data_IF_248911957826
#
_entry.id   IF_248911957826
#
_cell.length_a   1.000
_cell.length_b   1.000
_cell.length_c   1.000
_cell.angle_alpha   90.00
_cell.angle_beta   90.00
_cell.angle_gamma   90.00
#
_symmetry.space_group_name_H-M   'P 1'
#
loop_
_entity.id
_entity.type
_entity.pdbx_description
1 polymer ?
#
# COMPACT_ATOMS: atom_id res chain seq x y z
N UNK A 1 2.50 9.99 -11.13
CA UNK A 1 3.26 9.34 -10.12
C UNK A 1 2.70 7.92 -9.55
N UNK A 2 3.72 6.96 -10.72
CA UNK A 2 2.95 5.37 -11.10
C UNK A 2 4.04 4.71 -9.74
N UNK A 3 2.84 3.88 -9.00
CA UNK A 3 3.35 3.20 -7.99
C UNK A 3 4.20 2.16 -8.85
N UNK A 4 5.25 1.34 -8.73
CA UNK A 4 5.87 0.28 -8.74
C UNK A 4 5.55 -1.00 -7.92
N UNK A 5 4.36 -1.59 -8.12
CA UNK A 5 4.39 -2.62 -6.96
C UNK A 5 5.23 -4.09 -6.94
N UNK A 6 5.32 -4.35 -7.89
CA UNK A 6 6.44 -5.27 -7.85
C UNK A 6 7.63 -4.94 -6.97
N UNK A 7 8.13 -4.11 -7.62
CA UNK A 7 9.36 -3.05 -6.75
C UNK A 7 8.98 -2.70 -4.82
N UNK A 8 7.60 -2.68 -4.75
CA UNK A 8 7.22 -2.26 -3.52
C UNK A 8 7.40 -3.36 -2.56
N UNK A 9 6.81 -4.60 -3.52
CA UNK A 9 6.41 -5.58 -2.62
C UNK A 9 8.14 -6.65 -2.14
N UNK A 10 9.26 -6.47 -3.26
CA UNK A 10 10.55 -6.48 -2.96
C UNK A 10 11.39 -5.99 -2.22
N UNK A 11 10.95 -4.79 -1.99
CA UNK A 11 11.34 -3.77 -1.14
C UNK A 11 11.10 -4.07 0.68
N UNK A 12 9.51 -4.78 0.55
CA UNK A 12 8.84 -4.83 1.57
C UNK A 12 9.75 -6.35 2.26
N UNK A 13 9.92 -7.38 1.13
CA UNK A 13 10.50 -8.73 1.61
C UNK A 13 12.04 -8.21 2.09
N UNK A 14 12.55 -7.17 1.48
CA UNK A 14 14.33 -7.22 1.87
C UNK A 14 14.35 -5.99 3.12
N UNK A 15 13.76 -5.49 3.36
CA UNK A 15 13.19 -4.14 4.56
C UNK A 15 13.48 -4.99 5.86
N UNK A 16 13.74 -6.89 5.71
CA UNK A 16 13.97 -7.01 6.91
C UNK A 16 13.10 -7.80 8.28
N UNK A 17 12.91 -8.73 8.46
CA UNK A 17 11.77 -9.06 9.34
C UNK A 17 11.56 -8.35 10.67
N UNK A 18 11.56 -7.70 10.74
CA UNK A 18 11.13 -6.89 12.31
C UNK A 18 10.88 -5.10 11.84
N UNK A 19 9.70 -5.06 12.64
CA UNK A 19 9.00 -3.93 12.73
C UNK A 19 10.41 -2.58 12.36
N UNK A 20 10.36 -1.06 11.84
CA UNK A 20 11.20 -0.50 12.27
C UNK A 20 10.52 0.54 12.59
N UNK A 21 11.02 1.03 13.71
CA UNK A 21 11.53 2.09 15.18
C UNK A 21 12.04 3.22 14.98
N UNK A 22 11.61 4.29 15.23
CA UNK A 22 12.34 5.71 15.49
C UNK A 22 12.85 5.19 17.34
N UNK A 23 14.15 5.63 17.64
CA UNK A 23 14.82 4.91 18.78
C UNK A 23 15.10 6.70 19.02
N UNK A 24 14.47 7.49 20.03
CA UNK A 24 15.28 8.53 20.56
C UNK A 24 15.95 8.92 21.62
N UNK A 25 16.58 7.55 21.80
CA UNK A 25 17.46 6.93 22.84
C UNK A 25 18.91 6.99 22.39
N UNK A 26 20.28 7.29 22.57
CA UNK A 26 21.39 6.36 22.80
C UNK A 26 21.05 5.14 23.17
N UNK A 27 22.39 4.39 22.28
CA UNK A 27 22.30 2.78 23.05
C UNK A 27 22.92 2.75 24.83
N UNK A 28 23.01 3.89 25.20
CA UNK A 28 23.14 4.23 26.68
C UNK A 28 21.69 3.79 27.35
N UNK A 29 20.68 4.61 26.78
CA UNK A 29 19.67 4.42 27.58
C UNK A 29 19.29 6.26 27.69
N UNK A 30 20.14 7.10 27.70
CA UNK A 30 20.16 8.49 27.53
C UNK A 30 19.52 9.31 26.69
N UNK A 31 18.22 10.04 26.24
CA UNK A 31 17.28 10.89 25.31
C UNK A 31 18.36 11.76 24.93
N UNK A 32 17.98 11.78 23.59
CA UNK A 32 19.24 12.30 22.61
C UNK A 32 18.47 14.03 22.95
N UNK A 33 19.76 14.92 22.46
CA UNK A 33 19.38 16.26 22.81
C UNK A 33 18.31 16.94 21.92
N UNK A 34 18.13 16.47 21.12
CA UNK A 34 17.42 17.01 19.88
C UNK A 34 16.39 16.36 19.13
N UNK A 35 15.41 16.67 17.73
CA UNK A 35 14.46 16.05 17.69
C UNK A 35 15.08 14.57 16.55
N UNK A 36 16.54 14.42 16.16
CA UNK A 36 16.72 13.17 15.72
C UNK A 36 16.38 12.12 16.64
N UNK A 37 16.58 10.72 15.99
CA UNK A 37 15.78 9.24 16.05
C UNK A 37 16.34 8.93 14.68
N UNK A 38 17.53 7.38 15.73
CA UNK A 38 17.57 6.48 15.15
C UNK A 38 16.52 5.39 14.43
N UNK A 39 16.89 5.11 13.21
CA UNK A 39 16.27 4.24 12.47
C UNK A 39 16.41 2.94 12.85
N UNK A 40 15.79 1.70 13.05
CA UNK A 40 16.29 0.72 13.48
C UNK A 40 15.32 -0.43 13.10
N UNK A 41 15.86 -1.59 12.24
CA UNK A 41 14.85 -2.72 12.18
C UNK A 41 15.41 -3.86 13.17
N UNK A 42 15.10 -3.73 14.59
CA UNK A 42 15.17 -4.99 15.43
C UNK A 42 16.53 -4.47 15.52
N UNK A 43 17.96 -5.15 15.27
CA UNK A 43 18.75 -4.64 16.18
C UNK A 43 19.75 -4.27 14.47
N UNK A 44 19.07 -3.99 13.85
CA UNK A 44 19.63 -3.41 12.47
C UNK A 44 19.81 -1.91 12.15
N UNK A 45 20.68 -1.03 12.48
CA UNK A 45 20.73 0.19 12.12
C UNK A 45 20.67 0.76 10.75
N UNK A 46 19.64 1.66 10.71
CA UNK A 46 19.15 2.15 9.05
C UNK A 46 19.41 3.38 8.94
N UNK A 47 19.72 4.26 9.60
CA UNK A 47 19.94 5.23 9.28
C UNK A 47 19.41 6.43 10.78
N UNK A 48 19.13 7.68 10.40
CA UNK A 48 18.80 9.10 11.68
C UNK A 48 18.01 9.82 11.05
N UNK A 49 16.80 10.24 11.40
CA UNK A 49 16.03 11.49 10.76
C UNK A 49 15.60 11.88 12.02
N UNK A 50 14.82 13.47 11.60
CA UNK A 50 14.37 13.93 12.78
C UNK A 50 12.80 14.05 12.51
N UNK A 51 12.30 14.24 13.62
CA UNK A 51 10.70 14.29 14.04
C UNK A 51 10.22 15.55 13.14
N UNK A 52 8.93 15.15 12.31
CA UNK A 52 8.38 14.15 12.35
C UNK A 52 8.11 12.72 11.47
N UNK A 53 9.66 13.34 10.23
CA UNK A 53 9.78 12.32 9.18
C UNK A 53 10.28 10.96 9.58
N UNK A 54 11.08 10.77 11.08
CA UNK A 54 11.15 9.64 11.37
C UNK A 54 9.82 8.87 11.98
N UNK A 55 9.11 9.47 12.48
CA UNK A 55 7.98 8.42 12.84
C UNK A 55 7.39 8.20 11.72
N UNK A 56 7.42 8.83 10.54
CA UNK A 56 6.59 8.58 9.37
C UNK A 56 7.28 7.50 9.08
N UNK A 57 8.95 7.40 8.55
CA UNK A 57 9.61 6.30 8.49
C UNK A 57 9.59 4.98 9.17
N UNK A 58 9.56 5.33 10.30
CA UNK A 58 9.01 3.85 11.24
C UNK A 58 7.87 3.07 10.80
N UNK A 59 6.87 3.98 10.13
CA UNK A 59 5.77 3.37 9.38
C UNK A 59 5.47 2.88 8.31
N UNK A 60 6.74 3.19 7.57
CA UNK A 60 6.72 2.93 6.09
C UNK A 60 6.65 1.50 5.76
N UNK A 61 6.97 0.49 6.28
CA UNK A 61 6.76 -0.93 5.47
C UNK A 61 5.43 -1.37 6.02
N UNK A 62 4.62 -0.87 7.31
CA UNK A 62 3.30 -0.90 7.18
C UNK A 62 3.12 -0.45 6.25
N UNK A 63 2.72 1.15 6.26
CA UNK A 63 2.27 1.58 4.81
C UNK A 63 2.20 0.69 3.40
N UNK A 64 3.06 0.30 3.32
CA UNK A 64 4.00 -0.30 2.11
C UNK A 64 2.96 -1.66 1.97
N UNK A 65 2.89 -2.12 3.47
CA UNK A 65 1.86 -3.67 2.95
C UNK A 65 0.48 -3.02 3.43
N UNK A 66 -0.15 -2.13 3.85
CA UNK A 66 -1.88 -1.87 3.46
C UNK A 66 -2.10 -1.30 2.23
N UNK A 67 -1.05 -0.95 0.96
CA UNK A 67 -0.86 -0.32 -0.09
C UNK A 67 -0.80 -1.70 -1.10
N UNK A 68 -0.37 -2.71 -0.47
CA UNK A 68 -0.30 -4.07 -1.30
C UNK A 68 -1.83 -4.87 -1.11
N UNK A 69 -1.98 -4.83 0.20
CA UNK A 69 -3.57 -5.72 0.66
C UNK A 69 -4.29 -4.66 -0.13
N UNK A 70 -4.67 -3.20 -0.15
CA UNK A 70 -5.52 -2.28 -1.10
C UNK A 70 -5.30 -3.18 -2.63
N UNK A 71 -4.51 -3.08 -3.03
CA UNK A 71 -4.26 -3.86 -4.40
C UNK A 71 -4.80 -4.82 -4.53
N UNK A 72 -4.27 -5.91 -4.13
CA UNK A 72 -4.84 -7.02 -3.70
C UNK A 72 -6.18 -7.41 -3.59
N UNK A 73 -6.78 -6.70 -2.71
CA UNK A 73 -8.19 -6.47 -2.40
C UNK A 73 -9.45 -6.07 -3.75
N UNK A 74 -8.86 -4.76 -4.74
CA UNK A 74 -9.12 -4.08 -5.34
C UNK A 74 -9.37 -5.09 -6.73
N UNK A 75 -7.85 -5.65 -6.82
CA UNK A 75 -7.93 -6.99 -7.87
C UNK A 75 -8.79 -7.68 -8.07
N UNK A 76 -9.13 -8.42 -6.67
CA UNK A 76 -10.05 -9.79 -6.41
C UNK A 76 -11.26 -9.02 -6.79
N UNK A 77 -11.92 -7.80 -6.04
CA UNK A 77 -13.14 -7.39 -6.05
C UNK A 77 -13.63 -6.83 -8.02
N UNK A 78 -12.06 -6.69 -8.41
CA UNK A 78 -12.71 -6.32 -10.01
C UNK A 78 -12.95 -7.89 -10.64
N UNK A 79 -12.33 -8.90 -10.36
CA UNK A 79 -12.36 -10.35 -10.39
C UNK A 79 -13.90 -10.73 -10.37
N UNK A 80 -14.42 -10.89 -9.45
CA UNK A 80 -15.75 -10.68 -9.02
C UNK A 80 -17.01 -10.27 -9.65
N UNK A 81 -16.41 -8.81 -9.80
CA UNK A 81 -17.37 -7.93 -10.79
C UNK A 81 -17.44 -8.47 -12.29
N UNK A 82 -16.10 -8.86 -12.76
CA UNK A 82 -16.22 -9.94 -13.90
C UNK A 82 -16.93 -10.67 -14.18
N UNK A 83 -16.64 -11.62 -13.14
CA UNK A 83 -17.40 -13.20 -13.21
C UNK A 83 -19.00 -12.74 -13.70
N UNK A 84 -19.44 -11.45 -12.68
CA UNK A 84 -20.97 -11.30 -12.50
C UNK A 84 -21.58 -10.16 -13.52
N UNK A 85 -20.64 -9.78 -14.47
CA UNK A 85 -20.99 -9.38 -15.72
C UNK A 85 -21.16 -10.75 -16.38
N UNK A 86 -20.09 -11.13 -16.40
CA UNK A 86 -20.31 -12.36 -17.76
C UNK A 86 -21.42 -13.60 -17.30
N UNK A 87 -21.59 -14.00 -15.69
CA UNK A 87 -22.81 -14.75 -15.31
C UNK A 87 -24.10 -13.66 -15.75
N UNK A 88 -23.90 -12.77 -15.75
CA UNK A 88 -25.61 -11.98 -15.80
C UNK A 88 -25.53 -11.77 -17.23
N UNK A 89 -24.57 -11.31 -18.78
CA UNK A 89 -24.82 -11.76 -20.03
C UNK A 89 -25.24 -12.91 -20.22
N UNK A 90 -24.97 -14.35 -19.56
CA UNK A 90 -25.28 -15.16 -19.63
C UNK A 90 -27.68 -15.49 -19.56
N UNK A 91 -27.48 -15.03 -18.54
CA UNK A 91 -28.95 -14.56 -17.98
C UNK A 91 -30.02 -13.99 -18.82
N UNK A 92 -29.90 -13.26 -19.81
CA UNK A 92 -31.13 -12.18 -20.12
C UNK A 92 -31.70 -11.78 -19.24
N UNK A 93 -30.90 -11.11 -18.32
CA UNK A 93 -31.46 -10.09 -16.83
C UNK A 93 -30.87 -8.15 -17.97
N UNK A 94 -32.10 -7.58 -16.95
CA UNK A 94 -32.68 -6.41 -17.67
C UNK A 94 -30.96 -5.58 -18.22
N UNK A 95 -30.96 -4.47 -18.96
CA UNK A 95 -29.84 -3.88 -19.13
C UNK A 95 -28.82 -3.04 -18.16
N UNK A 96 -29.58 -2.35 -17.19
CA UNK A 96 -28.83 -1.85 -16.57
C UNK A 96 -28.17 -2.39 -15.14
N UNK A 97 -28.14 -3.63 -14.87
CA UNK A 97 -27.55 -4.15 -14.46
C UNK A 97 -26.10 -4.85 -14.81
N UNK A 98 -25.78 -4.81 -15.94
CA UNK A 98 -25.03 -5.26 -16.64
C UNK A 98 -24.18 -3.96 -17.14
N UNK A 99 -24.56 -3.04 -17.14
CA UNK A 99 -24.42 -1.78 -17.60
C UNK A 99 -23.37 -1.22 -16.24
N UNK A 100 -24.15 -1.00 -15.31
CA UNK A 100 -23.13 -0.76 -13.66
C UNK A 100 -22.01 -1.56 -13.58
N UNK A 101 -22.44 -3.02 -13.50
CA UNK A 101 -21.19 -3.58 -13.01
C UNK A 101 -19.87 -3.19 -14.09
N UNK A 102 -20.19 -3.35 -15.75
CA UNK A 102 -19.06 -3.07 -16.60
C UNK A 102 -18.71 -1.29 -16.35
N UNK A 103 -19.48 -0.59 -15.49
CA UNK A 103 -18.67 0.47 -15.45
C UNK A 103 -17.27 0.38 -14.21
N UNK A 104 -18.25 -0.16 -13.09
CA UNK A 104 -17.52 -0.44 -11.96
C UNK A 104 -15.88 -1.74 -12.32
N UNK A 105 -16.21 -2.93 -13.53
CA UNK A 105 -14.62 -3.09 -13.75
C UNK A 105 -13.96 -1.93 -14.39
N UNK A 106 -14.10 -1.29 -15.38
CA UNK A 106 -13.61 -0.18 -16.19
C UNK A 106 -13.08 0.74 -15.18
N UNK A 107 -13.94 1.30 -14.32
CA UNK A 107 -13.09 2.46 -13.36
C UNK A 107 -11.95 1.38 -12.21
N UNK A 108 -12.13 0.45 -11.94
CA UNK A 108 -11.18 -0.42 -10.93
C UNK A 108 -10.04 -0.55 -11.51
N UNK A 109 -10.09 -0.78 -13.05
CA UNK A 109 -8.84 -1.05 -14.12
C UNK A 109 -8.54 0.35 -14.34
N UNK A 110 -8.56 1.14 -14.13
CA UNK A 110 -8.35 2.76 -14.04
C UNK A 110 -7.44 2.89 -13.26
N UNK A 111 -8.25 2.52 -11.65
CA UNK A 111 -7.39 2.68 -10.68
C UNK A 111 -5.96 1.85 -10.62
N UNK A 112 -6.11 0.63 -10.97
CA UNK A 112 -5.23 -0.32 -10.89
C UNK A 112 -3.88 0.21 -12.20
N UNK A 113 -4.53 0.98 -13.25
CA UNK A 113 -3.25 1.20 -13.97
C UNK A 113 -2.31 2.46 -13.35
N UNK A 114 -3.33 3.36 -12.24
CA UNK A 114 -2.55 4.60 -12.29
C UNK A 114 -3.32 5.69 -12.98
N UNK A 115 -4.00 5.28 -13.80
CA UNK A 115 -4.53 6.55 -14.76
C UNK A 115 -5.72 7.39 -14.14
N UNK A 116 -5.41 8.14 -13.20
CA UNK A 116 -6.08 9.43 -12.18
C UNK A 116 -6.73 10.27 -13.40
N UNK A 117 -7.58 10.62 -14.42
CA UNK A 117 -8.33 11.48 -14.46
C UNK A 117 -8.13 12.85 -13.26
N UNK A 118 -7.16 13.57 -13.16
CA UNK A 118 -6.82 15.05 -12.58
C UNK A 118 -7.58 15.47 -13.09
N UNK A 119 -8.99 15.93 -12.25
CA UNK A 119 -9.52 17.59 -12.91
C UNK A 119 -9.26 18.00 -11.66
#
# INVERSE_FOLDING_TARGET
>A
MSIDYDRLDELLLEATPAPWAAVGEYPTGEPRPDTSRLIHAGDKYLGIMHVPDAELAALAPQLGKEVLIMRCSLTSLRNLLEFSVNKIANFEKAPNESESLKYAVERIDEILEGNYDSE
#
